data_IF_271639335969
#
_entry.id   IF_271639335969
#
_cell.length_a   1.000
_cell.length_b   1.000
_cell.length_c   1.000
_cell.angle_alpha   90.00
_cell.angle_beta   90.00
_cell.angle_gamma   90.00
#
_symmetry.space_group_name_H-M   'P 1'
#
loop_
_entity.id
_entity.type
_entity.pdbx_description
1 polymer ?
#
# COMPACT_ATOMS: atom_id res chain seq x y z
N UNK A 1 10.32 -8.13 -3.82
CA UNK A 1 9.92 -9.26 -4.26
C UNK A 1 10.74 -10.09 -3.04
N UNK A 2 9.68 -11.05 -2.17
CA UNK A 2 9.11 -11.20 -0.99
C UNK A 2 10.19 -12.53 -0.93
N UNK A 3 9.56 -14.19 -0.66
CA UNK A 3 10.02 -14.91 -0.66
C UNK A 3 11.10 -15.69 -0.82
N UNK A 4 11.00 -15.54 -2.59
CA UNK A 4 11.32 -16.23 -3.80
C UNK A 4 12.32 -15.32 -4.67
N UNK A 5 13.41 -15.82 -5.07
CA UNK A 5 14.04 -15.26 -6.15
C UNK A 5 13.35 -15.31 -7.18
N UNK A 6 12.66 -13.94 -7.86
CA UNK A 6 11.80 -13.89 -9.13
C UNK A 6 12.66 -12.61 -9.86
N UNK A 7 12.59 -13.04 -11.33
CA UNK A 7 13.25 -12.32 -11.59
C UNK A 7 11.82 -11.47 -12.75
N UNK A 8 12.03 -9.83 -12.65
CA UNK A 8 10.66 -9.47 -13.24
C UNK A 8 10.57 -9.57 -14.87
N UNK A 9 9.27 -9.90 -15.46
CA UNK A 9 9.61 -10.34 -16.95
C UNK A 9 9.01 -8.84 -17.88
N UNK A 10 9.72 -8.87 -18.57
CA UNK A 10 9.29 -7.23 -19.15
C UNK A 10 8.50 -7.06 -20.11
N UNK A 11 6.94 -7.33 -19.84
CA UNK A 11 6.12 -6.94 -20.70
C UNK A 11 5.71 -5.99 -21.48
N UNK A 12 4.78 -5.55 -22.85
CA UNK A 12 4.55 -4.79 -22.75
C UNK A 12 3.91 -4.11 -21.82
N UNK A 13 3.88 -2.42 -22.53
CA UNK A 13 2.75 -1.74 -21.33
C UNK A 13 1.22 -1.88 -21.16
N UNK A 14 0.48 -1.39 -20.57
CA UNK A 14 -0.36 -1.47 -20.16
C UNK A 14 -1.64 -0.88 -21.31
N UNK A 15 -2.55 -1.55 -21.64
CA UNK A 15 -3.16 -1.16 -23.13
C UNK A 15 -4.95 -1.25 -22.35
N UNK A 16 -5.24 0.09 -21.92
CA UNK A 16 -6.74 -0.12 -21.17
C UNK A 16 -7.77 -0.86 -22.09
N UNK A 17 -7.85 -0.63 -23.27
CA UNK A 17 -8.78 -1.09 -24.48
C UNK A 17 -8.27 -2.94 -24.18
N UNK A 18 -6.78 -2.98 -24.75
CA UNK A 18 -6.77 -4.60 -24.47
C UNK A 18 -6.93 -5.24 -23.51
N UNK A 19 -6.93 -4.28 -21.91
CA UNK A 19 -7.43 -4.82 -20.56
C UNK A 19 -8.82 -5.51 -20.24
N UNK A 20 -9.53 -4.09 -20.89
CA UNK A 20 -10.70 -4.19 -21.25
C UNK A 20 -11.19 -5.40 -22.11
N UNK A 21 -10.93 -5.56 -23.17
CA UNK A 21 -10.87 -6.73 -24.08
C UNK A 21 -11.09 -7.99 -22.99
N UNK A 22 -9.45 -8.54 -22.90
CA UNK A 22 -9.50 -9.72 -21.90
C UNK A 22 -10.51 -9.68 -20.54
N UNK A 23 -11.20 -8.63 -20.29
CA UNK A 23 -11.87 -9.38 -18.96
C UNK A 23 -13.55 -9.90 -19.89
N UNK A 24 -13.49 -9.88 -20.93
CA UNK A 24 -14.88 -10.38 -21.64
C UNK A 24 -14.35 -11.26 -21.64
N UNK A 25 -15.52 -12.58 -21.73
CA UNK A 25 -15.48 -14.41 -22.24
C UNK A 25 -15.22 -14.03 -23.49
N UNK A 26 -15.88 -13.53 -24.40
CA UNK A 26 -15.77 -13.35 -25.89
C UNK A 26 -14.99 -12.35 -26.58
N UNK A 27 -13.86 -12.14 -25.84
CA UNK A 27 -12.72 -11.27 -26.51
C UNK A 27 -12.28 -11.90 -27.98
N UNK A 28 -12.33 -10.91 -28.91
CA UNK A 28 -12.39 -12.11 -30.25
C UNK A 28 -10.44 -11.64 -30.55
N UNK A 29 -10.00 -10.33 -29.77
CA UNK A 29 -8.46 -10.05 -29.83
C UNK A 29 -8.05 -9.93 -28.54
N UNK A 30 -7.67 -11.53 -27.77
CA UNK A 30 -6.81 -10.99 -26.80
C UNK A 30 -5.61 -10.84 -26.57
N UNK A 31 -4.49 -9.98 -25.88
CA UNK A 31 -3.70 -9.55 -25.86
C UNK A 31 -2.46 -9.70 -24.82
N UNK A 32 -1.47 -10.13 -24.75
CA UNK A 32 -0.66 -9.69 -23.43
C UNK A 32 0.07 -8.33 -22.97
N UNK A 33 0.01 -7.90 -22.43
CA UNK A 33 0.18 -6.91 -21.50
C UNK A 33 0.41 -6.76 -19.94
N UNK A 34 0.86 -5.89 -19.78
CA UNK A 34 0.62 -5.36 -17.89
C UNK A 34 -0.55 -5.06 -17.77
N UNK A 35 -0.67 -5.43 -16.67
CA UNK A 35 -2.02 -4.86 -15.61
C UNK A 35 -2.18 -3.40 -15.77
N UNK A 36 -3.11 -2.77 -15.63
CA UNK A 36 -2.87 -1.28 -15.31
C UNK A 36 -2.73 -1.57 -13.64
N UNK A 37 -2.19 -0.35 -13.56
CA UNK A 37 -1.92 0.11 -11.88
C UNK A 37 -3.05 0.66 -11.28
N UNK A 38 -3.31 -0.10 -10.30
CA UNK A 38 -4.98 0.32 -9.85
C UNK A 38 -3.86 1.17 -8.22
N UNK A 39 -5.22 2.11 -8.19
CA UNK A 39 -4.84 3.11 -7.11
C UNK A 39 -5.85 2.19 -5.63
N UNK A 40 -4.57 2.21 -4.77
CA UNK A 40 -5.25 1.92 -3.04
C UNK A 40 -5.48 3.24 -2.76
N UNK A 41 -6.47 3.28 -2.14
CA UNK A 41 -7.52 4.30 -1.65
C UNK A 41 -8.04 4.62 0.23
N UNK A 42 -7.64 5.23 0.73
CA UNK A 42 -8.18 4.54 2.42
C UNK A 42 -9.89 5.12 1.97
N UNK A 43 -11.03 4.70 2.79
CA UNK A 43 -12.23 5.27 2.57
C UNK A 43 -13.00 5.47 4.06
N UNK A 44 -13.51 6.28 4.17
CA UNK A 44 -14.28 6.76 5.38
C UNK A 44 -15.56 7.29 5.33
N UNK A 45 -16.56 6.87 6.39
CA UNK A 45 -17.91 7.45 6.40
C UNK A 45 -17.69 9.33 6.49
N UNK A 46 -18.75 10.03 5.79
CA UNK A 46 -18.90 11.33 6.13
C UNK A 46 -19.13 11.97 7.63
N UNK A 47 -19.85 10.97 8.20
CA UNK A 47 -19.92 11.22 9.88
C UNK A 47 -18.41 10.93 10.76
N UNK A 48 -17.40 10.43 9.99
CA UNK A 48 -16.15 10.08 10.51
C UNK A 48 -15.17 10.90 10.48
N UNK A 49 -15.16 11.56 8.96
CA UNK A 49 -14.93 12.95 8.40
C UNK A 49 -15.20 14.23 9.28
N UNK A 50 -16.51 14.29 9.79
CA UNK A 50 -17.05 15.91 10.48
C UNK A 50 -16.64 15.18 12.15
N UNK A 51 -16.76 14.68 12.77
CA UNK A 51 -16.48 14.14 13.78
C UNK A 51 -14.93 14.17 14.26
N UNK A 52 -14.44 13.80 13.15
CA UNK A 52 -12.86 13.24 13.42
C UNK A 52 -11.65 14.22 12.45
N UNK A 53 -11.85 15.15 12.32
CA UNK A 53 -11.13 16.06 11.08
C UNK A 53 -9.85 16.16 11.35
N UNK A 54 -8.91 15.54 12.51
CA UNK A 54 -7.37 15.64 12.55
C UNK A 54 -6.80 14.43 12.66
N UNK A 55 -8.25 13.34 12.63
CA UNK A 55 -7.71 11.86 11.96
C UNK A 55 -7.88 11.53 10.87
N UNK A 56 -8.78 11.91 10.14
CA UNK A 56 -8.87 12.34 8.92
C UNK A 56 -8.00 12.80 8.20
N UNK A 57 -7.54 13.82 8.38
CA UNK A 57 -6.49 15.12 7.81
C UNK A 57 -5.24 13.64 7.59
N UNK A 58 -5.10 12.96 8.90
CA UNK A 58 -3.88 11.92 9.14
C UNK A 58 -3.74 11.44 8.18
N UNK A 59 -5.17 10.55 7.85
CA UNK A 59 -5.55 9.14 6.95
C UNK A 59 -5.48 9.54 5.51
N UNK A 60 -5.55 11.14 5.09
CA UNK A 60 -5.77 11.53 3.94
C UNK A 60 -4.37 11.72 3.03
N UNK A 61 -3.03 11.99 4.23
CA UNK A 61 -1.84 11.84 3.77
C UNK A 61 -0.98 10.36 3.95
N UNK A 62 -1.93 9.57 3.99
CA UNK A 62 -1.32 7.92 4.30
C UNK A 62 -1.02 7.91 2.71
N UNK A 63 0.24 7.58 2.51
CA UNK A 63 0.58 6.93 1.70
C UNK A 63 2.38 6.36 1.42
N UNK A 64 1.76 5.05 0.68
CA UNK A 64 3.24 4.04 1.19
C UNK A 64 3.47 3.28 0.02
N UNK A 65 4.62 3.83 -0.23
CA UNK A 65 5.25 3.47 -1.57
C UNK A 65 5.77 1.99 -1.70
N UNK A 66 5.47 1.25 -2.89
CA UNK A 66 5.54 -0.02 -3.19
C UNK A 66 6.38 -1.19 -2.85
N UNK A 67 7.88 -0.35 -2.91
CA UNK A 67 9.46 -0.98 -2.29
C UNK A 67 8.93 -1.14 -0.93
N UNK A 68 8.42 -0.25 -0.05
CA UNK A 68 8.40 0.03 1.32
C UNK A 68 7.57 -1.20 1.61
N UNK A 69 6.47 -1.20 1.09
CA UNK A 69 5.22 -2.31 1.22
C UNK A 69 6.01 -3.92 0.92
N UNK A 70 6.50 -3.25 -0.21
CA UNK A 70 6.83 -5.11 -0.06
C UNK A 70 8.43 -5.85 0.81
N UNK A 71 8.78 -4.89 1.58
CA UNK A 71 10.01 -5.04 2.27
C UNK A 71 9.32 -5.09 3.89
N UNK A 72 8.41 -4.72 3.73
CA UNK A 72 7.47 -5.13 5.13
C UNK A 72 6.52 -6.52 4.93
N UNK A 73 6.35 -6.67 4.29
CA UNK A 73 5.17 -8.14 3.35
C UNK A 73 6.42 -9.18 3.28
N UNK A 74 7.72 -8.60 3.20
CA UNK A 74 8.75 -9.85 2.91
C UNK A 74 9.68 -10.19 4.29
N UNK A 75 9.52 -9.04 5.15
CA UNK A 75 9.98 -9.24 6.59
C UNK A 75 8.94 -9.95 7.55
N UNK A 76 7.82 -9.82 7.36
CA UNK A 76 6.55 -10.46 7.88
C UNK A 76 6.99 -11.80 7.16
N UNK A 77 6.31 -12.32 6.06
CA UNK A 77 7.05 -13.84 5.72
C UNK A 77 7.75 -13.92 6.39
N UNK A 78 9.06 -13.75 6.40
CA UNK A 78 10.22 -14.48 7.43
C UNK A 78 10.32 -14.53 8.75
N UNK A 79 9.82 -13.54 9.08
CA UNK A 79 9.36 -13.72 10.60
C UNK A 79 7.90 -14.36 11.26
N UNK A 80 6.96 -14.89 10.22
CA UNK A 80 5.64 -15.61 10.54
C UNK A 80 5.45 -14.25 11.34
N UNK A 81 5.16 -13.07 10.77
CA UNK A 81 4.59 -11.90 11.59
C UNK A 81 3.05 -11.44 10.97
N UNK A 82 2.15 -11.58 12.23
CA UNK A 82 1.15 -10.57 12.14
C UNK A 82 0.67 -9.46 11.29
N UNK A 83 -0.33 -8.83 11.12
CA UNK A 83 -0.71 -7.18 11.42
C UNK A 83 -0.12 -6.45 12.56
N UNK A 84 -0.45 -6.73 13.68
CA UNK A 84 0.39 -5.99 14.76
C UNK A 84 1.85 -5.68 14.64
N UNK A 85 2.47 -6.71 14.40
CA UNK A 85 4.17 -7.32 14.03
C UNK A 85 4.50 -5.78 13.17
N UNK A 86 3.77 -6.36 11.87
CA UNK A 86 3.80 -5.35 10.73
C UNK A 86 3.90 -4.18 10.75
N UNK A 87 3.09 -3.73 11.39
CA UNK A 87 2.79 -2.09 11.90
C UNK A 87 4.13 -1.48 12.83
N UNK A 88 4.18 -2.23 13.89
CA UNK A 88 5.38 -1.88 14.73
C UNK A 88 6.48 -1.92 14.17
N UNK A 89 6.74 -2.98 12.80
CA UNK A 89 8.15 -3.00 11.76
C UNK A 89 8.42 -1.72 11.35
N UNK A 90 6.82 -1.53 10.68
CA UNK A 90 7.16 -0.22 10.13
C UNK A 90 7.18 0.97 10.47
N UNK A 91 6.56 1.02 12.07
CA UNK A 91 6.75 1.95 12.53
C UNK A 91 8.15 2.70 12.84
N UNK A 92 9.10 1.01 13.24
CA UNK A 92 9.93 1.08 13.84
C UNK A 92 11.31 1.92 12.39
N UNK A 93 10.87 1.21 11.59
CA UNK A 93 11.89 1.40 9.81
C UNK A 93 11.47 2.58 9.23
N UNK A 94 10.31 2.98 9.02
CA UNK A 94 9.46 4.05 8.10
C UNK A 94 9.79 5.40 8.85
N UNK A 95 10.25 5.48 9.90
CA UNK A 95 10.01 6.77 10.75
C UNK A 95 9.90 8.24 9.97
N UNK A 96 10.67 8.52 8.92
CA UNK A 96 10.97 9.48 7.81
C UNK A 96 9.56 9.96 7.33
N UNK A 97 8.55 8.74 7.37
CA UNK A 97 7.62 8.70 6.57
C UNK A 97 6.36 8.78 6.87
N UNK A 98 5.99 8.16 8.12
CA UNK A 98 4.61 7.95 9.06
C UNK A 98 4.83 9.66 10.10
N UNK A 99 6.01 9.74 9.98
CA UNK A 99 5.91 11.02 11.01
C UNK A 99 5.63 12.76 10.28
N UNK A 100 5.61 12.26 8.73
CA UNK A 100 5.13 13.21 8.24
C UNK A 100 3.40 13.46 7.64
N UNK A 101 3.07 12.40 8.77
CA UNK A 101 1.59 12.23 8.48
C UNK A 101 0.69 13.04 9.29
N UNK A 102 1.39 12.60 10.45
CA UNK A 102 0.68 13.40 11.96
C UNK A 102 1.40 14.69 12.88
N UNK A 103 1.01 15.03 14.26
CA UNK A 103 1.70 16.07 14.57
C UNK A 103 2.67 15.73 15.50
N UNK A 104 3.72 16.59 15.46
CA UNK A 104 4.90 16.20 16.57
C UNK A 104 4.22 15.42 18.08
N UNK A 105 3.02 15.41 18.56
CA UNK A 105 2.68 15.17 20.05
C UNK A 105 1.92 13.55 19.69
N UNK A 106 1.60 13.93 18.65
CA UNK A 106 1.42 12.09 17.76
C UNK A 106 2.94 11.27 17.78
N UNK A 107 3.51 11.68 16.78
CA UNK A 107 4.55 11.29 17.00
C UNK A 107 5.47 10.68 18.50
N UNK A 108 5.37 11.98 19.53
CA UNK A 108 6.11 11.29 20.51
C UNK A 108 5.60 10.40 21.49
N UNK A 109 4.25 10.10 21.30
CA UNK A 109 3.21 9.26 21.91
C UNK A 109 3.68 7.51 21.38
N UNK A 110 3.65 7.74 20.31
CA UNK A 110 4.16 7.01 19.08
C UNK A 110 5.39 6.46 19.19
N UNK A 111 6.14 6.76 19.53
CA UNK A 111 7.56 6.38 20.15
C UNK A 111 7.61 6.03 21.22
N UNK A 112 7.01 6.30 22.58
CA UNK A 112 7.02 6.38 23.44
C UNK A 112 6.47 4.51 23.90
N UNK A 113 5.68 4.26 22.98
CA UNK A 113 4.63 3.47 22.70
C UNK A 113 6.04 2.20 21.94
N UNK A 114 6.56 2.21 21.01
CA UNK A 114 7.35 0.93 20.39
C UNK A 114 8.37 0.86 21.25
#
# INVERSE_FOLDING_TARGET
MGRYPMVPVKLNDADPAGHACNQKTDCEKPHAGRYPSSLVVSTVTTKFKDAHPEEFGALSKISIPNKVMNSILAWAEKNNAGGPEMAAQFLRTQRSLWTSWVSEDVVNKVEAAL
#
